data_IF_628678453074
#
_entry.id   IF_628678453074
#
_cell.length_a   1.000
_cell.length_b   1.000
_cell.length_c   1.000
_cell.angle_alpha   90.00
_cell.angle_beta   90.00
_cell.angle_gamma   90.00
#
_symmetry.space_group_name_H-M   'P 1'
#
loop_
_entity.id
_entity.type
_entity.pdbx_description
1 polymer ?
#
# COMPACT_ATOMS: atom_id res chain seq x y z
N UNK A 1 -10.99 -3.86 4.66
CA UNK A 1 -12.54 -3.55 4.73
C UNK A 1 -13.34 -4.48 4.99
N UNK A 2 -13.28 -5.67 4.67
CA UNK A 2 -14.01 -6.64 5.37
C UNK A 2 -13.78 -7.04 6.56
N UNK A 3 -13.14 -6.26 7.30
CA UNK A 3 -13.14 -6.31 8.34
C UNK A 3 -13.68 -5.33 9.66
N UNK A 4 -14.55 -5.28 9.57
CA UNK A 4 -15.14 -4.04 10.82
C UNK A 4 -14.40 -3.86 11.74
N UNK A 5 -14.00 -5.08 12.43
CA UNK A 5 -13.49 -4.83 13.87
C UNK A 5 -12.49 -4.38 14.03
N UNK A 6 -11.65 -4.05 12.97
CA UNK A 6 -10.23 -3.06 12.45
C UNK A 6 -10.40 -1.77 12.43
N UNK A 7 -11.83 -1.30 11.84
CA UNK A 7 -12.00 0.14 12.02
C UNK A 7 -11.24 1.17 12.49
N UNK A 8 -11.61 1.01 14.11
CA UNK A 8 -10.58 1.49 15.37
C UNK A 8 -8.86 2.22 15.22
N UNK A 9 -8.17 1.28 14.41
CA UNK A 9 -7.06 1.28 14.07
C UNK A 9 -6.76 1.80 12.79
N UNK A 10 -7.66 2.14 11.89
CA UNK A 10 -7.62 3.39 10.88
C UNK A 10 -7.72 4.54 11.69
N UNK A 11 -8.24 5.34 12.75
CA UNK A 11 -8.41 6.11 13.61
C UNK A 11 -7.34 6.28 14.81
N UNK A 12 -7.04 5.44 14.96
CA UNK A 12 -5.91 5.38 15.91
C UNK A 12 -4.66 5.94 15.00
N UNK A 13 -4.21 5.43 13.71
CA UNK A 13 -2.88 5.43 12.92
C UNK A 13 -2.80 6.79 12.58
N UNK A 14 -4.12 7.42 12.08
CA UNK A 14 -4.53 8.59 11.44
C UNK A 14 -3.97 9.84 12.85
N UNK A 15 -4.96 9.64 14.01
CA UNK A 15 -4.50 10.38 15.09
C UNK A 15 -3.32 10.29 15.50
N UNK A 16 -2.54 9.46 15.35
CA UNK A 16 -0.77 9.32 15.77
C UNK A 16 -0.11 10.14 14.35
N UNK A 17 -0.66 10.36 13.41
CA UNK A 17 0.11 11.38 12.08
C UNK A 17 0.57 10.54 10.99
N UNK A 18 -0.17 9.26 11.24
CA UNK A 18 0.14 8.63 9.66
C UNK A 18 -1.06 8.51 8.34
N UNK A 19 -0.08 8.54 7.60
CA UNK A 19 -1.19 8.98 6.16
C UNK A 19 -2.12 7.70 6.34
N UNK A 20 -3.16 7.57 6.00
CA UNK A 20 -4.31 6.32 5.64
C UNK A 20 -4.76 6.45 4.19
N UNK A 21 -4.05 5.58 3.18
CA UNK A 21 -4.28 5.11 1.71
C UNK A 21 -5.33 4.43 1.93
N UNK A 22 -5.97 3.88 0.65
CA UNK A 22 -6.70 3.20 -0.31
C UNK A 22 -5.88 1.93 -0.61
N UNK A 23 -6.51 0.78 -0.36
CA UNK A 23 -6.11 -0.46 -1.23
C UNK A 23 -6.94 -1.27 -1.33
N UNK A 24 -8.43 -1.28 -2.15
CA UNK A 24 -9.56 -1.53 -2.25
C UNK A 24 -10.13 -2.41 -0.98
N UNK A 25 -11.39 -2.69 -1.15
CA UNK A 25 -12.15 -2.72 0.16
C UNK A 25 -12.08 -4.36 0.33
N UNK A 26 -12.25 -4.95 -1.03
CA UNK A 26 -11.92 -6.62 -0.75
C UNK A 26 -10.68 -7.10 -0.96
N UNK A 27 -10.11 -6.50 -1.80
CA UNK A 27 -8.59 -7.22 -2.21
C UNK A 27 -8.88 -8.17 -2.53
N UNK A 28 -9.91 -8.66 -3.38
CA UNK A 28 -10.23 -10.12 -4.20
C UNK A 28 -9.90 -9.37 -5.74
N UNK A 29 -8.67 -9.81 -6.24
CA UNK A 29 -8.48 -10.14 -7.79
C UNK A 29 -9.32 -10.02 -8.94
N UNK A 30 -10.83 -11.09 -8.41
CA UNK A 30 -11.48 -11.56 -9.49
C UNK A 30 -12.51 -10.44 -9.58
N UNK A 31 -12.72 -9.72 -8.55
CA UNK A 31 -14.03 -8.85 -8.36
C UNK A 31 -13.05 -7.05 -8.64
N UNK A 32 -12.28 -6.86 -8.57
CA UNK A 32 -11.07 -5.80 -8.70
C UNK A 32 -10.72 -5.54 -10.21
N UNK A 33 -10.36 -6.37 -10.37
CA UNK A 33 -10.13 -6.64 -11.58
C UNK A 33 -10.74 -7.36 -13.07
N UNK A 34 -12.22 -6.80 -12.44
CA UNK A 34 -13.08 -7.42 -13.40
C UNK A 34 -13.14 -6.60 -14.62
N UNK A 35 -13.24 -5.37 -13.80
CA UNK A 35 -13.38 -4.04 -15.13
C UNK A 35 -12.72 -2.94 -14.39
N UNK A 36 -12.43 -1.72 -15.01
CA UNK A 36 -12.48 -0.40 -14.29
C UNK A 36 -13.67 0.31 -13.64
N UNK A 37 -14.51 0.01 -14.13
CA UNK A 37 -15.98 0.10 -13.06
C UNK A 37 -16.07 -0.68 -11.63
N UNK A 38 -15.65 -1.94 -12.10
CA UNK A 38 -15.57 -2.12 -10.42
C UNK A 38 -14.82 -2.24 -9.58
N UNK A 39 -13.08 -1.76 -10.35
CA UNK A 39 -12.46 -1.46 -9.37
C UNK A 39 -12.68 -0.45 -8.58
N UNK A 40 -13.16 0.41 -9.05
CA UNK A 40 -13.71 1.63 -8.97
C UNK A 40 -14.50 2.10 -7.66
N UNK A 41 -15.90 0.91 -7.95
CA UNK A 41 -17.03 0.42 -7.03
C UNK A 41 -16.20 -0.07 -5.52
N UNK A 42 -15.40 -0.75 -5.85
CA UNK A 42 -14.78 -1.36 -4.83
C UNK A 42 -13.62 -0.29 -3.86
N UNK A 43 -13.17 0.51 -4.69
CA UNK A 43 -12.38 1.59 -4.19
C UNK A 43 -13.41 2.86 -3.56
N UNK A 44 -14.42 3.28 -4.07
CA UNK A 44 -15.45 3.73 -3.22
C UNK A 44 -15.84 3.29 -2.21
N UNK A 45 -15.56 2.06 -2.47
CA UNK A 45 -16.51 1.29 -0.96
C UNK A 45 -15.40 1.63 0.53
N UNK A 46 -14.63 1.11 0.12
CA UNK A 46 -13.67 1.56 1.17
C UNK A 46 -13.06 3.26 1.25
N UNK A 47 -13.32 3.95 0.56
CA UNK A 47 -13.03 5.32 0.67
C UNK A 47 -14.13 5.64 1.62
N UNK A 48 -15.46 5.33 0.94
CA UNK A 48 -16.55 5.50 2.57
C UNK A 48 -16.51 5.49 3.45
N UNK A 49 -15.48 4.26 4.03
CA UNK A 49 -15.62 3.31 5.45
C UNK A 49 -14.64 4.56 5.79
N UNK A 50 -13.56 4.94 5.43
CA UNK A 50 -12.36 5.72 5.58
C UNK A 50 -12.99 6.96 6.14
N UNK A 51 -14.37 7.43 5.73
CA UNK A 51 -14.46 8.48 5.70
C UNK A 51 -15.14 8.99 6.79
N UNK A 52 -16.02 7.88 7.51
CA UNK A 52 -16.45 7.91 8.03
C UNK A 52 -15.96 7.53 9.30
N UNK A 53 -14.34 7.16 9.30
CA UNK A 53 -13.16 6.89 11.02
C UNK A 53 -12.65 8.32 10.98
N UNK A 54 -12.16 8.91 9.42
CA UNK A 54 -11.13 9.90 9.56
C UNK A 54 -11.62 11.80 8.78
N UNK A 55 -12.79 11.07 8.62
CA UNK A 55 -13.77 12.72 7.95
C UNK A 55 -13.40 12.68 6.56
N UNK A 56 -12.74 12.25 5.66
CA UNK A 56 -12.43 12.29 4.35
C UNK A 56 -12.01 11.29 3.88
N UNK A 57 -12.32 11.23 2.59
CA UNK A 57 -11.69 10.11 1.39
C UNK A 57 -10.00 10.17 1.09
N UNK A 58 -9.23 9.17 1.58
CA UNK A 58 -7.83 9.37 0.81
C UNK A 58 -7.92 9.42 -0.85
N UNK A 59 -6.95 9.97 -0.90
CA UNK A 59 -6.06 10.25 -2.24
C UNK A 59 -5.29 9.80 -2.50
N UNK A 60 -4.72 8.98 -1.51
CA UNK A 60 -3.54 8.03 -1.91
C UNK A 60 -3.89 6.58 -1.90
N UNK A 61 -3.15 5.81 -2.94
CA UNK A 61 -3.95 4.46 -2.97
C UNK A 61 -2.57 3.47 -3.39
N UNK A 62 -2.49 2.28 -3.46
CA UNK A 62 -2.14 1.29 -3.83
C UNK A 62 -2.86 0.24 -4.55
N UNK A 63 -2.62 -0.35 -5.83
CA UNK A 63 -3.21 -1.25 -6.22
C UNK A 63 -2.52 -2.64 -5.84
N UNK A 64 -3.64 -3.66 -5.55
CA UNK A 64 -3.62 -4.73 -5.13
C UNK A 64 -2.40 -5.93 -6.12
N UNK A 65 -1.41 -6.22 -5.49
CA UNK A 65 0.18 -6.43 -6.26
C UNK A 65 0.97 -5.69 -6.96
N UNK A 66 0.27 -4.28 -6.74
CA UNK A 66 1.30 -3.20 -7.30
C UNK A 66 0.63 -2.71 -8.83
N UNK A 67 0.96 -1.66 -9.45
CA UNK A 67 0.70 -1.08 -10.81
C UNK A 67 1.24 -1.96 -11.46
N UNK A 68 2.53 -3.12 -11.45
CA UNK A 68 2.92 -4.19 -12.37
C UNK A 68 2.23 -5.79 -12.90
N UNK A 69 1.66 -5.60 -11.46
CA UNK A 69 1.19 -6.62 -11.36
C UNK A 69 0.63 -7.36 -12.43
N UNK A 70 1.04 -8.80 -12.91
CA UNK A 70 0.61 -9.37 -14.13
C UNK A 70 -0.93 -9.90 -13.89
N UNK A 71 -1.25 -10.22 -12.84
CA UNK A 71 -2.29 -11.21 -12.05
C UNK A 71 -3.85 -10.80 -12.55
N UNK A 72 -3.72 -9.35 -12.73
CA UNK A 72 -4.80 -8.73 -13.46
C UNK A 72 -5.28 -9.43 -14.88
N UNK A 73 -4.51 -9.86 -15.59
CA UNK A 73 -4.56 -10.05 -16.80
C UNK A 73 -5.23 -11.10 -17.01
N UNK A 74 -5.51 -12.03 -15.82
CA UNK A 74 -6.04 -12.71 -16.34
C UNK A 74 -7.47 -12.79 -16.32
N UNK A 75 -7.84 -11.83 -16.01
CA UNK A 75 -9.73 -10.76 -15.53
C UNK A 75 -9.50 -10.35 -16.49
N UNK A 76 -8.69 -8.96 -16.96
CA UNK A 76 -8.75 -8.17 -18.05
C UNK A 76 -7.68 -7.65 -18.54
N UNK A 77 -7.40 -8.37 -19.92
CA UNK A 77 -6.06 -7.45 -20.47
C UNK A 77 -6.50 -5.49 -20.49
N UNK A 78 -4.89 -5.64 -19.89
CA UNK A 78 -4.61 -3.78 -20.37
C UNK A 78 -5.43 -3.29 -19.21
N UNK A 79 -6.07 -3.67 -18.08
CA UNK A 79 -6.39 -2.74 -16.93
C UNK A 79 -5.79 -2.30 -16.56
N UNK A 80 -4.66 -2.69 -16.62
CA UNK A 80 -3.77 -1.68 -14.91
C UNK A 80 -2.98 -0.63 -16.45
N UNK A 81 -3.02 -0.83 -17.59
CA UNK A 81 -2.69 0.26 -18.01
C UNK A 81 -4.13 1.26 -17.95
N UNK A 82 -4.87 1.22 -18.14
CA UNK A 82 -6.07 2.00 -17.61
C UNK A 82 -6.16 2.57 -16.50
N UNK A 83 -6.04 1.75 -15.93
CA UNK A 83 -6.51 2.70 -14.13
C UNK A 83 -5.36 3.13 -13.67
N UNK A 84 -4.28 3.19 -14.21
CA UNK A 84 -2.80 4.10 -13.30
C UNK A 84 -3.55 5.36 -13.73
N UNK A 85 -4.10 5.89 -15.31
CA UNK A 85 -4.66 6.74 -15.70
C UNK A 85 -5.39 7.28 -15.41
N UNK A 86 -6.71 6.56 -14.89
CA UNK A 86 -8.10 6.56 -14.49
C UNK A 86 -7.94 7.25 -13.02
N UNK A 87 -6.96 6.50 -12.20
CA UNK A 87 -6.92 7.26 -10.68
C UNK A 87 -6.30 8.52 -10.72
N UNK A 88 -5.48 8.91 -11.81
CA UNK A 88 -4.37 9.99 -11.16
C UNK A 88 -5.97 11.21 -12.04
N UNK A 89 -6.52 10.63 -13.19
CA UNK A 89 -7.70 11.51 -13.47
C UNK A 89 -8.59 11.81 -12.61
N UNK A 90 -8.96 11.54 -11.72
CA UNK A 90 -9.77 11.38 -10.45
C UNK A 90 -9.10 11.99 -9.27
N UNK A 91 -8.04 12.76 -9.77
CA UNK A 91 -7.09 13.37 -8.46
C UNK A 91 -6.58 12.70 -7.21
N UNK A 92 -6.42 11.11 -7.50
CA UNK A 92 -5.88 10.35 -6.73
C UNK A 92 -4.17 9.79 -6.92
N UNK A 93 -3.55 9.89 -6.37
CA UNK A 93 -2.03 9.31 -6.50
C UNK A 93 -2.04 8.19 -6.05
N UNK A 94 -1.69 7.05 -7.02
CA UNK A 94 -1.31 5.76 -6.31
C UNK A 94 0.54 5.77 -6.04
N UNK A 95 1.01 4.86 -5.02
CA UNK A 95 1.77 4.68 -4.74
C UNK A 95 2.12 3.14 -5.24
N UNK A 96 3.76 2.39 -5.64
CA UNK A 96 4.00 1.41 -4.97
C UNK A 96 5.19 1.56 -4.35
N UNK A 97 6.39 0.67 -4.68
CA UNK A 97 7.50 0.57 -3.78
C UNK A 97 8.79 0.55 -4.46
N UNK A 98 10.12 1.35 -3.69
CA UNK A 98 11.48 0.85 -4.16
C UNK A 98 12.18 0.15 -3.19
N UNK A 99 11.71 -0.80 -2.41
CA UNK A 99 12.01 -1.32 -1.26
C UNK A 99 11.16 -2.36 -0.91
N UNK A 100 11.40 -3.23 -0.13
CA UNK A 100 10.31 -4.36 0.57
C UNK A 100 11.01 -5.50 1.33
N UNK A 101 9.99 -5.93 2.55
CA UNK A 101 10.91 -6.33 3.47
C UNK A 101 10.52 -8.00 3.21
N UNK A 102 9.59 -7.98 2.43
CA UNK A 102 9.64 -10.06 1.54
C UNK A 102 9.10 -10.59 2.54
N UNK A 103 7.90 -9.70 2.95
CA UNK A 103 6.52 -10.18 3.82
C UNK A 103 5.82 -10.97 3.33
N UNK A 104 5.26 -10.82 2.19
CA UNK A 104 4.57 -11.20 1.32
C UNK A 104 4.19 -12.69 1.96
N UNK A 105 5.44 -13.44 1.99
CA UNK A 105 5.73 -14.97 2.32
C UNK A 105 6.14 -15.29 3.41
N UNK A 106 5.73 -16.35 4.45
CA UNK A 106 6.03 -16.54 5.19
C UNK A 106 7.76 -16.60 5.42
N UNK A 107 8.42 -15.94 6.35
CA UNK A 107 9.56 -15.36 6.85
C UNK A 107 10.01 -14.97 8.07
N UNK A 108 11.12 -15.34 8.53
CA UNK A 108 11.69 -14.93 10.36
C UNK A 108 11.68 -13.66 10.25
N UNK A 109 12.12 -13.30 11.34
CA UNK A 109 12.25 -11.61 11.57
C UNK A 109 13.50 -11.57 11.29
N UNK A 110 14.81 -12.39 11.07
CA UNK A 110 15.89 -11.88 10.78
C UNK A 110 15.68 -11.81 9.46
N UNK A 111 15.40 -12.68 8.25
CA UNK A 111 15.39 -12.67 7.16
C UNK A 111 14.36 -11.05 6.18
N UNK A 112 13.92 -10.37 7.37
CA UNK A 112 12.80 -9.55 7.01
C UNK A 112 13.70 -8.20 7.27
N UNK A 113 14.54 -8.20 8.40
CA UNK A 113 15.59 -7.54 8.39
C UNK A 113 16.65 -6.84 7.47
N UNK A 114 16.89 -8.41 7.29
CA UNK A 114 18.22 -8.31 6.08
C UNK A 114 18.02 -7.34 5.04
N UNK A 115 16.12 -8.09 4.47
CA UNK A 115 15.84 -7.70 3.16
C UNK A 115 15.92 -6.10 3.10
N UNK A 116 14.93 -5.84 4.35
CA UNK A 116 14.43 -4.66 4.18
C UNK A 116 15.38 -3.55 4.59
N UNK A 117 16.68 -3.87 5.00
CA UNK A 117 17.80 -3.11 5.38
C UNK A 117 18.91 -3.08 4.49
N UNK A 118 18.32 -3.96 2.96
CA UNK A 118 19.16 -4.02 1.63
C UNK A 118 19.23 -2.69 0.62
N UNK A 119 18.48 -1.96 1.03
CA UNK A 119 18.23 -0.68 0.12
C UNK A 119 18.57 0.37 0.66
N UNK A 120 19.37 1.42 -0.71
CA UNK A 120 20.59 2.47 0.02
C UNK A 120 19.90 3.28 -1.09
N UNK A 121 18.76 3.88 -1.66
CA UNK A 121 18.18 4.68 -2.15
C UNK A 121 17.98 6.38 -1.50
N UNK A 122 17.86 7.51 -1.50
CA UNK A 122 17.90 8.57 -1.03
C UNK A 122 16.29 8.93 -0.64
N UNK A 123 15.30 8.00 -1.43
CA UNK A 123 13.91 8.06 -0.58
C UNK A 123 14.05 6.49 -1.08
N UNK A 124 13.00 6.14 0.08
CA UNK A 124 12.19 4.60 0.52
C UNK A 124 11.16 4.78 0.70
N UNK A 125 10.14 3.94 -0.29
CA UNK A 125 9.12 3.70 0.23
C UNK A 125 9.21 2.28 0.36
N UNK A 126 9.13 1.43 1.42
CA UNK A 126 9.00 -0.22 2.15
C UNK A 126 8.04 -0.57 1.63
N UNK A 127 7.56 -1.56 1.35
CA UNK A 127 6.28 -2.38 1.20
C UNK A 127 6.32 -2.95 2.59
N UNK A 128 5.80 -3.08 3.49
CA UNK A 128 5.75 -4.67 4.29
C UNK A 128 4.07 -4.69 4.63
N UNK A 129 3.44 -5.88 4.82
CA UNK A 129 1.82 -5.89 5.15
C UNK A 129 1.64 -5.41 7.10
N UNK A 130 0.25 -5.49 6.66
CA UNK A 130 -0.29 -5.54 8.67
C UNK A 130 -1.47 -6.56 8.38
N UNK A 131 -1.24 -7.42 7.55
CA UNK A 131 -2.90 -8.54 7.62
C UNK A 131 -2.39 -9.14 8.93
N UNK A 132 -3.42 -10.36 9.07
CA UNK A 132 -3.26 -11.33 9.93
C UNK A 132 -2.02 -12.00 9.42
N UNK A 133 -1.72 -12.52 10.86
CA UNK A 133 -0.60 -13.90 10.85
C UNK A 133 0.88 -12.63 10.44
N UNK A 134 0.89 -11.51 10.48
CA UNK A 134 1.99 -10.83 10.14
C UNK A 134 3.51 -10.03 11.56
N UNK A 135 3.03 -10.95 12.42
CA UNK A 135 3.84 -11.57 13.65
C UNK A 135 5.62 -10.84 13.41
N UNK A 136 5.48 -11.67 12.43
CA UNK A 136 7.49 -11.45 12.61
C UNK A 136 7.87 -9.99 11.77
N UNK A 137 7.05 -9.26 11.10
CA UNK A 137 6.97 -8.04 10.44
C UNK A 137 6.81 -7.18 11.56
N UNK A 138 5.98 -7.20 12.30
CA UNK A 138 5.59 -6.02 13.31
C UNK A 138 7.41 -6.34 14.55
N UNK A 139 7.68 -7.70 14.85
CA UNK A 139 9.13 -7.58 15.32
C UNK A 139 10.10 -7.34 14.36
N UNK A 140 10.27 -7.15 13.54
CA UNK A 140 11.37 -6.89 12.63
C UNK A 140 11.41 -5.16 12.21
N UNK A 141 9.93 -4.44 12.36
CA UNK A 141 10.24 -3.04 12.56
C UNK A 141 10.84 -2.09 12.97
N UNK A 142 11.60 -2.58 14.85
CA UNK A 142 12.08 -1.78 15.42
C UNK A 142 13.62 -1.68 14.60
N UNK A 143 14.22 -2.71 14.60
CA UNK A 143 15.51 -3.05 13.91
C UNK A 143 15.37 -2.12 12.23
N UNK A 144 14.47 -2.51 11.69
CA UNK A 144 14.38 -1.66 10.50
C UNK A 144 14.55 -0.11 10.38
N UNK A 145 13.56 0.46 11.37
CA UNK A 145 14.04 1.77 12.06
C UNK A 145 15.55 1.83 12.54
N UNK A 146 15.92 1.81 13.42
CA UNK A 146 17.24 1.92 14.06
C UNK A 146 17.81 2.01 12.69
N UNK A 147 18.24 0.97 11.95
CA UNK A 147 19.05 0.83 10.86
C UNK A 147 19.04 2.01 9.82
N UNK A 148 17.90 2.23 9.27
CA UNK A 148 17.73 3.75 8.21
C UNK A 148 18.38 5.08 9.67
N UNK A 149 17.33 4.96 10.23
CA UNK A 149 18.15 6.48 11.62
C UNK A 149 19.48 6.35 11.81
N UNK A 150 20.12 4.68 11.82
CA UNK A 150 21.57 5.12 11.89
C UNK A 150 22.57 5.62 10.55
N UNK A 151 21.74 5.65 9.52
CA UNK A 151 22.21 5.84 8.49
C UNK A 151 22.09 8.08 7.85
N UNK A 152 21.16 7.75 8.92
CA UNK A 152 21.11 9.41 8.80
C UNK A 152 19.40 9.74 7.98
N UNK A 153 18.51 8.33 7.59
CA UNK A 153 17.18 8.61 6.83
C UNK A 153 16.74 9.25 8.06
N UNK A 154 15.18 10.11 8.02
CA UNK A 154 14.32 10.75 8.02
C UNK A 154 13.28 9.91 7.80
N UNK A 155 11.84 9.01 8.77
CA UNK A 155 10.63 9.06 8.57
C UNK A 155 10.30 9.67 8.40
N UNK A 156 9.07 10.04 7.22
CA UNK A 156 7.91 10.89 7.23
C UNK A 156 6.60 9.80 6.47
N UNK A 157 5.30 10.81 6.99
CA UNK A 157 3.90 10.52 6.64
C UNK A 157 4.02 10.93 5.04
N UNK A 158 3.35 10.01 4.47
CA UNK A 158 3.30 10.50 2.87
C UNK A 158 2.11 11.71 3.04
N UNK A 159 3.03 12.66 2.14
CA UNK A 159 2.03 13.98 1.63
C UNK A 159 2.23 14.35 0.00
N UNK A 160 1.61 15.37 -0.34
CA UNK A 160 1.59 15.44 -2.04
C UNK A 160 2.90 15.87 -2.60
N UNK A 161 4.05 16.46 -1.41
CA UNK A 161 4.90 16.31 -1.62
C UNK A 161 6.33 15.47 -1.79
N UNK A 162 5.19 14.57 -1.55
CA UNK A 162 6.47 13.16 -0.90
C UNK A 162 6.76 12.62 -2.80
N UNK A 163 8.00 11.91 -2.64
CA UNK A 163 9.04 11.18 -3.35
C UNK A 163 7.87 9.86 -3.82
N UNK A 164 7.27 9.84 -4.47
CA UNK A 164 6.27 8.68 -5.55
C UNK A 164 7.41 7.37 -6.22
N UNK A 165 7.06 6.80 -5.81
CA UNK A 165 7.84 5.13 -6.98
C UNK A 165 6.52 4.45 -7.63
N UNK A 166 6.57 4.68 -9.12
CA UNK A 166 6.45 3.94 -9.68
C UNK A 166 6.61 2.76 -10.07
N UNK A 167 6.47 1.32 -10.48
CA UNK A 167 6.52 0.17 -11.69
C UNK A 167 6.48 0.62 -12.55
N UNK A 168 6.94 -0.38 -13.63
CA UNK A 168 6.87 -0.31 -15.22
C UNK A 168 5.27 -0.99 -15.20
N UNK A 169 4.13 -0.49 -15.62
CA UNK A 169 3.15 -1.03 -16.16
C UNK A 169 3.38 -2.27 -17.09
N UNK A 170 2.78 -3.60 -16.69
CA UNK A 170 2.55 -5.29 -17.32
C UNK A 170 1.45 -5.48 -18.07
N UNK A 171 0.86 -4.70 -17.94
CA UNK A 171 -0.89 -5.04 -18.04
C UNK A 171 -1.46 -3.95 -18.69
#
# INVERSE_FOLDING_TARGET
>A
GEMPEYKDMIKAAYDKGHTIGMHTYSHDYAKVYASVDAYFQDLDQIGQMVQEEIGYVPCFIRFPGGSSNTVSKKYTAGIMSTLVQEVQNRGSQYYDWNGSSGDGSVRTTEELVAQATSFDSNNIILLCHDSHGKQTTVEALPQIIEHYQSLGYTFKALDRDSFVAHHGVNN
#
